data_IF_071646235569
#
_entry.id   IF_071646235569
#
_cell.length_a   1.000
_cell.length_b   1.000
_cell.length_c   1.000
_cell.angle_alpha   90.00
_cell.angle_beta   90.00
_cell.angle_gamma   90.00
#
_symmetry.space_group_name_H-M   'P 1'
#
loop_
_entity.id
_entity.type
_entity.pdbx_description
1 polymer ?
#
# COMPACT_ATOMS: atom_id res chain seq x y z
N UNK A 1 -2.72 1.74 11.69
CA UNK A 1 -2.24 3.09 10.94
C UNK A 1 -2.61 2.52 9.36
N UNK A 2 -3.01 3.32 7.95
CA UNK A 2 -2.82 2.90 6.44
C UNK A 2 -3.15 4.64 6.32
N UNK A 3 -1.51 4.91 5.44
CA UNK A 3 -1.24 5.50 4.80
C UNK A 3 -1.40 5.20 4.08
N UNK A 4 -2.86 6.35 2.88
CA UNK A 4 -3.51 6.26 1.87
C UNK A 4 -2.99 6.79 0.78
N UNK A 5 -2.56 6.28 -0.06
CA UNK A 5 -2.18 7.19 -2.00
C UNK A 5 -3.60 7.18 -2.75
N UNK A 6 -4.24 7.79 -3.35
CA UNK A 6 -5.53 7.78 -4.10
C UNK A 6 -4.68 7.71 -5.35
N UNK A 7 -6.07 7.43 -6.47
CA UNK A 7 -5.38 7.32 -8.00
C UNK A 7 -6.22 8.75 -8.51
N UNK A 8 -6.30 8.88 -9.56
CA UNK A 8 -7.04 9.65 -10.55
C UNK A 8 -8.39 9.73 -10.38
N UNK A 9 -8.63 11.42 -10.61
CA UNK A 9 -10.16 11.80 -10.43
C UNK A 9 -10.75 12.25 -9.38
N UNK A 10 -9.82 12.02 -8.14
CA UNK A 10 -10.09 12.77 -6.94
C UNK A 10 -9.80 14.12 -5.92
N UNK A 11 -11.18 14.78 -6.23
CA UNK A 11 -10.69 15.94 -5.06
C UNK A 11 -10.68 15.93 -3.61
N UNK A 12 -9.94 16.82 -3.14
CA UNK A 12 -9.18 16.59 -1.53
C UNK A 12 -10.85 16.14 -0.75
N UNK A 13 -11.95 16.55 -0.95
CA UNK A 13 -12.99 16.36 -0.23
C UNK A 13 -13.54 14.69 -0.35
N UNK A 14 -13.63 14.15 -1.72
CA UNK A 14 -13.61 12.58 -1.72
C UNK A 14 -12.61 11.66 -1.32
N UNK A 15 -11.34 12.58 -1.13
CA UNK A 15 -10.28 11.66 -0.71
C UNK A 15 -10.44 11.43 0.83
N UNK A 16 -10.81 12.66 1.42
CA UNK A 16 -11.10 12.76 2.56
C UNK A 16 -12.48 11.54 3.14
N UNK A 17 -13.19 11.92 2.50
CA UNK A 17 -14.53 10.47 2.49
C UNK A 17 -14.43 9.66 2.23
N UNK A 18 -13.16 9.04 1.44
CA UNK A 18 -12.88 7.42 0.82
C UNK A 18 -11.74 7.30 2.38
N UNK A 19 -11.02 8.10 2.77
CA UNK A 19 -10.63 7.66 3.98
C UNK A 19 -11.22 7.23 5.04
N UNK A 20 -12.33 8.09 5.67
CA UNK A 20 -13.09 8.27 6.44
C UNK A 20 -13.62 6.69 6.15
N UNK A 21 -14.07 6.25 5.15
CA UNK A 21 -14.68 4.98 4.43
C UNK A 21 -14.11 3.58 4.88
N UNK A 22 -12.49 4.18 4.61
CA UNK A 22 -11.74 3.11 5.01
C UNK A 22 -11.17 2.84 6.39
N UNK A 23 -11.27 3.99 7.10
CA UNK A 23 -11.15 4.19 8.57
C UNK A 23 -12.37 3.33 9.65
N UNK A 24 -13.25 3.31 9.03
CA UNK A 24 -14.98 2.94 9.28
C UNK A 24 -15.00 1.49 9.27
N UNK A 25 -14.51 0.95 8.04
CA UNK A 25 -14.63 -0.44 7.55
C UNK A 25 -13.57 -1.27 8.05
N UNK A 26 -12.24 -0.97 7.91
CA UNK A 26 -11.17 -1.81 8.49
C UNK A 26 -10.56 -1.17 9.50
N UNK A 27 -11.54 -0.71 10.46
CA UNK A 27 -10.90 -0.33 11.87
C UNK A 27 -9.39 0.19 12.01
N UNK A 28 -8.84 1.08 10.86
CA UNK A 28 -7.92 1.96 11.00
C UNK A 28 -8.25 3.14 10.93
N UNK A 29 -6.75 3.71 11.48
CA UNK A 29 -6.55 5.03 11.17
C UNK A 29 -5.86 5.55 9.77
N UNK A 30 -6.61 6.45 9.00
CA UNK A 30 -6.42 6.53 7.82
C UNK A 30 -5.30 7.94 7.34
N UNK A 31 -4.22 7.70 7.34
CA UNK A 31 -3.42 9.05 6.89
C UNK A 31 -3.69 9.42 5.41
N UNK A 32 -4.36 9.94 4.63
CA UNK A 32 -4.53 10.31 3.06
C UNK A 32 -3.28 10.70 2.68
N UNK A 33 -2.24 10.99 1.91
CA UNK A 33 -1.65 11.54 1.06
C UNK A 33 -2.25 11.64 -0.10
N UNK A 34 -2.45 13.52 -0.53
CA UNK A 34 -3.43 13.55 -1.82
C UNK A 34 -2.38 14.66 -2.38
N UNK A 35 -2.07 14.53 -4.13
CA UNK A 35 -1.37 15.03 -5.08
C UNK A 35 -3.22 15.81 -6.00
N UNK A 36 -2.63 16.55 -6.73
CA UNK A 36 -2.96 17.21 -7.75
C UNK A 36 -4.01 16.31 -8.63
N UNK A 37 -4.96 15.61 -8.79
CA UNK A 37 -5.48 14.46 -9.32
C UNK A 37 -7.18 15.02 -9.61
N UNK A 38 -7.16 16.19 -10.01
CA UNK A 38 -8.72 16.64 -9.54
C UNK A 38 -9.49 16.13 -11.67
N UNK A 39 -8.39 15.59 -12.32
CA UNK A 39 -8.57 16.03 -13.58
C UNK A 39 -8.61 16.77 -14.70
N UNK A 40 -8.29 17.90 -14.22
CA UNK A 40 -7.92 19.55 -14.69
C UNK A 40 -9.15 20.17 -15.28
N UNK A 41 -10.52 19.48 -15.20
CA UNK A 41 -11.62 20.18 -15.93
C UNK A 41 -11.58 19.81 -17.13
N UNK A 42 -10.70 19.00 -18.03
CA UNK A 42 -10.83 18.58 -19.73
C UNK A 42 -11.03 17.09 -19.29
N UNK A 43 -12.03 16.98 -20.18
CA UNK A 43 -12.96 15.50 -20.36
C UNK A 43 -11.50 14.23 -21.43
N UNK A 44 -11.35 13.48 -20.62
CA UNK A 44 -10.68 12.86 -22.31
C UNK A 44 -8.87 12.00 -21.38
N UNK A 45 -8.07 12.33 -22.47
CA UNK A 45 -7.01 11.76 -22.13
C UNK A 45 -6.23 12.66 -22.09
N UNK A 46 -6.32 14.35 -22.36
CA UNK A 46 -5.83 15.37 -22.07
C UNK A 46 -5.40 15.70 -20.07
N UNK A 47 -6.27 15.38 -19.60
CA UNK A 47 -6.87 15.33 -18.34
C UNK A 47 -5.70 14.47 -17.46
N UNK A 48 -5.59 13.08 -18.42
CA UNK A 48 -4.90 11.77 -17.59
C UNK A 48 -3.77 12.18 -17.84
N UNK A 49 -2.85 12.77 -19.22
CA UNK A 49 -2.19 13.54 -19.11
C UNK A 49 -1.53 14.20 -18.60
N UNK A 50 -1.88 15.44 -17.70
CA UNK A 50 -1.87 16.00 -16.68
C UNK A 50 -1.87 16.01 -15.87
N UNK A 51 -2.20 14.84 -15.25
CA UNK A 51 -2.61 14.32 -14.18
C UNK A 51 -1.45 13.44 -13.72
N UNK A 52 -0.67 12.61 -14.97
CA UNK A 52 0.69 11.61 -15.03
C UNK A 52 1.47 12.95 -14.77
N UNK A 53 1.78 14.45 -15.24
CA UNK A 53 2.78 14.90 -14.51
C UNK A 53 2.24 15.91 -13.46
N UNK A 54 1.51 15.85 -13.31
CA UNK A 54 0.93 16.69 -11.44
C UNK A 54 1.53 15.46 -10.57
N UNK A 55 1.23 13.79 -10.83
CA UNK A 55 1.88 12.77 -10.02
C UNK A 55 3.46 13.01 -9.65
N UNK A 56 3.65 13.00 -10.75
CA UNK A 56 5.49 12.78 -11.07
C UNK A 56 6.10 14.12 -10.46
N UNK A 57 5.34 15.65 -10.49
CA UNK A 57 5.21 16.62 -9.76
C UNK A 57 5.86 16.13 -8.31
N UNK A 58 4.36 15.27 -8.18
CA UNK A 58 3.87 15.35 -6.73
C UNK A 58 5.15 14.11 -5.76
N UNK A 59 6.27 13.82 -6.03
CA UNK A 59 6.59 12.58 -5.94
C UNK A 59 7.84 13.12 -4.46
N UNK A 60 8.91 14.34 -5.09
CA UNK A 60 9.05 15.01 -3.74
C UNK A 60 8.32 15.17 -2.90
N UNK A 61 7.20 15.68 -2.69
CA UNK A 61 5.97 15.85 -1.42
C UNK A 61 5.89 14.63 -0.69
N UNK A 62 5.90 13.66 -1.62
CA UNK A 62 5.64 12.01 -1.13
C UNK A 62 6.52 11.48 -0.48
N UNK A 63 7.74 11.40 -0.91
CA UNK A 63 9.61 11.89 0.15
C UNK A 63 9.64 12.52 1.12
N UNK A 64 9.50 13.37 1.14
CA UNK A 64 9.11 14.25 2.36
C UNK A 64 8.25 13.47 3.48
N UNK A 65 7.07 13.45 2.81
CA UNK A 65 5.66 13.03 3.84
C UNK A 65 6.15 11.27 4.30
N UNK A 66 6.86 10.68 3.97
CA UNK A 66 7.53 9.33 4.01
C UNK A 66 8.75 9.85 5.19
N UNK A 67 9.37 10.36 5.15
CA UNK A 67 10.75 10.84 5.47
C UNK A 67 10.36 11.47 7.02
N UNK A 68 9.18 11.92 6.99
CA UNK A 68 8.60 13.11 8.26
C UNK A 68 7.97 11.99 8.46
N UNK A 69 7.29 10.93 8.54
CA UNK A 69 6.67 10.30 9.22
C UNK A 69 7.73 8.85 9.94
N UNK A 70 8.55 8.57 9.09
CA UNK A 70 9.97 7.84 9.83
C UNK A 70 10.44 8.59 10.66
N UNK A 71 11.09 9.94 10.86
CA UNK A 71 11.40 10.89 11.49
C UNK A 71 10.30 10.66 13.41
N UNK A 72 9.25 10.49 13.16
CA UNK A 72 8.39 10.69 14.45
C UNK A 72 8.17 9.29 14.52
N UNK A 73 8.09 8.35 13.98
CA UNK A 73 8.40 6.79 14.44
C UNK A 73 9.53 6.52 15.07
N UNK A 74 10.66 6.72 14.77
CA UNK A 74 12.34 6.54 15.19
C UNK A 74 12.08 7.61 16.63
N UNK A 75 11.51 8.78 16.83
CA UNK A 75 11.47 9.75 17.59
C UNK A 75 10.47 8.71 18.81
N UNK A 76 9.08 8.31 18.77
CA UNK A 76 8.70 7.72 19.13
C UNK A 76 9.11 6.31 20.02
N UNK A 77 9.40 5.64 19.36
CA UNK A 77 10.75 4.60 19.00
C UNK A 77 11.90 4.96 20.33
N UNK A 78 12.50 6.15 20.24
CA UNK A 78 13.63 5.64 21.51
C UNK A 78 12.94 6.70 22.49
N UNK A 79 11.83 7.07 22.48
CA UNK A 79 11.00 7.20 24.20
C UNK A 79 10.69 6.55 24.63
N UNK A 80 10.05 5.19 23.71
CA UNK A 80 9.43 3.64 24.75
C UNK A 80 10.72 3.39 24.85
N UNK A 81 11.76 2.96 24.32
CA UNK A 81 13.20 2.75 24.58
C UNK A 81 13.48 3.49 26.22
N UNK A 82 13.57 4.51 26.48
CA UNK A 82 14.26 4.96 27.40
C UNK A 82 13.00 5.17 28.46
N UNK A 83 12.06 4.84 28.35
CA UNK A 83 10.74 4.55 29.19
C UNK A 83 10.79 3.37 29.82
N UNK A 84 10.96 2.30 28.86
CA UNK A 84 11.87 0.79 29.50
C UNK A 84 12.64 0.53 30.41
N UNK A 85 13.82 1.14 29.88
CA UNK A 85 15.37 1.27 30.20
C UNK A 85 15.11 2.04 31.79
N UNK A 86 14.35 3.16 31.94
CA UNK A 86 14.28 3.76 33.50
C UNK A 86 13.77 2.56 34.21
N UNK A 87 12.07 1.79 33.80
CA UNK A 87 11.51 1.26 34.77
C UNK A 87 12.39 0.30 34.77
N UNK A 88 12.97 -0.60 34.26
CA UNK A 88 13.89 -1.99 34.22
C UNK A 88 14.47 -1.29 35.26
N UNK A 89 15.22 -0.25 35.38
CA UNK A 89 16.50 -0.09 36.11
C UNK A 89 15.77 0.52 37.86
N UNK A 90 14.63 0.99 37.96
CA UNK A 90 13.84 1.23 39.27
C UNK A 90 13.23 0.04 39.78
N UNK A 91 12.58 -1.11 39.05
CA UNK A 91 12.23 -2.81 39.12
C UNK A 91 13.50 -4.02 39.35
N UNK A 92 15.06 -3.23 38.85
CA UNK A 92 16.05 -4.74 39.22
C UNK A 92 16.97 -3.86 38.65
N UNK A 93 17.44 -2.71 40.36
CA UNK A 93 18.98 -1.98 40.45
C UNK A 93 19.87 -3.20 40.21
N UNK A 94 20.04 -4.00 41.32
CA UNK A 94 20.76 -4.91 41.16
C UNK A 94 20.78 -6.07 41.01
N UNK A 95 19.92 -6.70 39.82
CA UNK A 95 19.75 -7.78 38.95
C UNK A 95 19.74 -7.78 37.69
N UNK A 96 21.10 -8.05 37.38
CA UNK A 96 20.79 -7.69 35.69
C UNK A 96 20.03 -8.88 34.65
N UNK A 97 20.24 -9.99 35.56
CA UNK A 97 19.50 -11.36 34.59
C UNK A 97 17.89 -10.93 34.11
N UNK A 98 17.58 -10.24 35.30
CA UNK A 98 16.09 -9.89 35.34
C UNK A 98 15.73 -8.68 34.49
N UNK A 99 16.82 -7.79 35.08
CA UNK A 99 16.83 -6.54 33.78
C UNK A 99 16.95 -6.64 32.17
N UNK A 100 17.91 -7.17 32.44
CA UNK A 100 18.14 -8.05 30.35
C UNK A 100 16.68 -8.65 30.07
N UNK A 101 16.05 -9.81 31.00
CA UNK A 101 15.10 -10.18 30.49
C UNK A 101 13.86 -9.29 30.25
N UNK A 102 13.45 -8.40 31.80
CA UNK A 102 12.71 -7.37 31.81
C UNK A 102 12.52 -6.55 30.34
N UNK A 103 13.98 -6.12 30.50
CA UNK A 103 14.29 -5.00 29.16
C UNK A 103 14.07 -5.63 27.90
N UNK A 104 14.87 -6.32 26.95
CA UNK A 104 13.96 -7.38 25.66
C UNK A 104 12.67 -7.68 25.77
N UNK A 105 11.88 -8.10 26.86
CA UNK A 105 10.39 -8.07 26.85
C UNK A 105 9.68 -7.14 26.30
N UNK A 106 10.21 -5.96 27.13
CA UNK A 106 9.38 -4.67 26.77
C UNK A 106 9.69 -3.72 25.97
N UNK A 107 11.22 -3.82 25.54
CA UNK A 107 11.73 -3.04 24.37
C UNK A 107 10.97 -3.79 23.23
N UNK A 108 10.82 -4.94 22.84
CA UNK A 108 10.65 -5.72 21.74
C UNK A 108 8.94 -5.92 21.43
N UNK A 109 8.34 -5.35 22.49
CA UNK A 109 6.70 -5.16 22.67
C UNK A 109 6.70 -3.80 21.64
N UNK A 110 6.90 -4.17 20.52
CA UNK A 110 6.99 -3.43 19.15
C UNK A 110 5.76 -2.39 19.07
N UNK A 111 5.92 -1.46 18.21
CA UNK A 111 4.47 -0.58 18.17
C UNK A 111 3.40 -1.20 18.33
N UNK A 112 2.35 -0.51 19.07
CA UNK A 112 1.41 -1.47 19.30
C UNK A 112 -0.13 -1.45 18.45
N UNK A 113 0.52 -0.57 17.10
CA UNK A 113 0.36 -0.55 16.32
C UNK A 113 0.72 -0.82 14.53
N UNK A 114 0.22 -1.45 13.91
CA UNK A 114 0.81 -1.67 12.00
C UNK A 114 0.87 0.06 11.48
N UNK A 115 1.63 -0.22 10.56
CA UNK A 115 1.89 1.08 9.85
C UNK A 115 1.85 0.20 8.29
N UNK A 116 0.46 0.67 7.29
CA UNK A 116 0.10 -0.26 6.17
C UNK A 116 0.44 1.12 4.96
N UNK A 117 1.16 0.59 4.10
CA UNK A 117 0.56 1.32 2.85
C UNK A 117 0.15 1.01 1.63
N UNK A 118 -1.32 1.77 1.25
CA UNK A 118 -2.29 1.65 0.26
C UNK A 118 -2.43 2.23 -1.11
N UNK A 119 -1.32 2.00 -1.73
CA UNK A 119 -1.22 2.49 -3.44
C UNK A 119 -2.70 2.64 -4.00
N UNK A 120 -3.47 2.92 -4.56
CA UNK A 120 -4.75 2.98 -5.60
C UNK A 120 -4.43 3.19 -6.73
N UNK A 121 -4.62 2.73 -7.72
CA UNK A 121 -4.77 2.94 -9.33
C UNK A 121 -3.49 3.83 -9.30
N UNK A 122 -3.39 4.91 -10.56
CA UNK A 122 -2.05 5.96 -10.32
C UNK A 122 -1.35 6.38 -9.07
N UNK A 123 -2.10 6.21 -8.16
CA UNK A 123 -1.61 6.05 -6.88
C UNK A 123 0.00 5.34 -6.28
N UNK A 124 -0.12 4.45 -7.81
CA UNK A 124 0.85 3.37 -7.36
C UNK A 124 2.20 3.95 -8.58
N UNK A 125 1.36 4.87 -10.08
CA UNK A 125 2.71 5.58 -10.55
C UNK A 125 3.04 6.46 -9.93
N UNK A 126 2.56 7.45 -8.84
CA UNK A 126 3.33 7.93 -7.61
C UNK A 126 4.50 7.18 -7.07
N UNK A 127 4.42 6.19 -6.54
CA UNK A 127 5.05 5.74 -6.03
C UNK A 127 6.32 4.82 -6.76
N UNK A 128 5.87 4.32 -7.94
CA UNK A 128 7.10 3.75 -8.73
C UNK A 128 7.88 4.84 -9.10
N UNK A 129 7.31 6.04 -8.96
CA UNK A 129 8.83 7.03 -9.42
C UNK A 129 9.11 7.52 -8.70
N UNK A 130 8.77 7.53 -7.17
CA UNK A 130 9.33 8.09 -6.22
C UNK A 130 10.42 7.09 -6.24
N UNK A 131 10.22 5.90 -6.31
CA UNK A 131 11.19 4.64 -5.98
C UNK A 131 12.38 4.49 -7.06
N UNK A 132 11.61 5.44 -8.01
CA UNK A 132 13.02 5.59 -9.74
C UNK A 132 13.64 6.85 -9.21
N UNK A 133 13.05 8.23 -8.49
CA UNK A 133 13.98 8.60 -8.35
C UNK A 133 15.43 8.68 -6.82
N UNK A 134 16.56 9.14 -7.56
CA UNK A 134 17.53 9.27 -6.93
C UNK A 134 17.40 9.95 -5.70
N UNK A 135 16.30 10.41 -4.90
CA UNK A 135 16.27 11.83 -4.45
C UNK A 135 15.64 10.30 -2.47
N UNK A 136 14.93 9.18 -3.40
CA UNK A 136 14.17 8.01 -2.28
C UNK A 136 15.55 7.77 -1.71
N UNK A 137 15.94 7.58 -0.06
CA UNK A 137 17.31 7.06 0.52
C UNK A 137 16.33 5.92 0.37
N UNK A 138 16.66 4.80 -0.19
CA UNK A 138 15.73 3.17 -0.34
C UNK A 138 16.06 2.54 1.14
N UNK A 139 15.73 2.97 2.42
CA UNK A 139 16.23 2.99 3.67
C UNK A 139 15.31 2.90 4.69
N UNK A 140 13.92 3.47 3.79
CA UNK A 140 12.71 3.77 4.80
C UNK A 140 11.95 2.41 5.36
N UNK A 141 12.53 2.01 5.94
CA UNK A 141 11.14 0.52 6.44
C UNK A 141 10.62 0.72 7.28
N UNK A 142 9.68 1.36 7.25
CA UNK A 142 8.39 2.54 7.37
C UNK A 142 6.88 1.80 8.09
N UNK A 143 6.97 0.68 6.80
CA UNK A 143 5.83 0.06 6.47
C UNK A 143 5.61 -1.63 6.78
N UNK A 144 4.97 -2.03 7.69
CA UNK A 144 4.92 -3.19 7.74
C UNK A 144 4.02 -4.27 6.30
N UNK A 145 3.10 -3.71 5.84
CA UNK A 145 2.49 -4.11 4.26
C UNK A 145 2.65 -3.05 3.24
N UNK A 146 2.92 -3.30 1.88
CA UNK A 146 2.41 -2.51 1.01
C UNK A 146 1.32 -2.60 0.15
N UNK A 147 0.32 -2.60 -0.04
CA UNK A 147 -0.58 -2.77 -0.77
C UNK A 147 -1.22 -2.29 -2.14
N UNK A 148 -0.75 -2.71 -3.04
CA UNK A 148 -0.54 -2.18 -4.49
C UNK A 148 -2.21 -2.37 -4.88
N UNK A 149 -3.40 -1.61 -4.99
CA UNK A 149 -4.84 -1.65 -5.21
C UNK A 149 -4.89 -1.75 -6.70
N UNK A 150 -5.69 -2.30 -7.57
CA UNK A 150 -5.79 -2.22 -8.77
C UNK A 150 -4.40 -1.14 -9.70
N UNK A 151 -3.33 -1.57 -9.16
CA UNK A 151 -2.26 -0.69 -10.27
C UNK A 151 -2.06 -0.16 -11.44
N UNK A 152 -2.36 1.36 -11.78
CA UNK A 152 -2.57 1.45 -12.74
C UNK A 152 -0.67 1.69 -13.33
N UNK A 153 0.07 1.23 -13.37
CA UNK A 153 1.33 1.08 -13.72
C UNK A 153 1.58 -0.42 -15.04
N UNK A 154 2.95 -0.19 -15.86
CA UNK A 154 2.83 -0.87 -16.68
C UNK A 154 3.65 -2.09 -15.78
N UNK A 155 2.65 -3.22 -16.38
CA UNK A 155 3.05 -4.72 -16.33
C UNK A 155 4.51 -5.00 -16.23
N UNK A 156 4.98 -4.69 -17.60
CA UNK A 156 6.29 -4.66 -18.01
C UNK A 156 7.41 -4.27 -17.25
N UNK A 157 8.37 -4.94 -17.10
CA UNK A 157 9.75 -4.64 -16.05
C UNK A 157 9.10 -4.27 -14.72
N UNK A 158 7.95 -4.22 -13.84
CA UNK A 158 7.55 -4.07 -12.82
C UNK A 158 8.12 -4.64 -11.35
N UNK A 159 8.79 -5.95 -12.09
CA UNK A 159 9.67 -6.16 -11.03
C UNK A 159 10.82 -5.55 -10.66
N UNK A 160 11.37 -4.68 -11.31
CA UNK A 160 12.83 -3.49 -11.16
C UNK A 160 12.45 -2.92 -10.01
N UNK A 161 11.14 -2.20 -10.18
CA UNK A 161 10.83 -1.25 -9.15
C UNK A 161 9.94 -1.63 -8.04
N UNK A 162 9.19 -2.84 -7.93
CA UNK A 162 8.74 -3.21 -7.13
C UNK A 162 9.57 -4.27 -6.04
N UNK A 163 10.57 -4.87 -6.46
CA UNK A 163 11.51 -5.20 -6.09
C UNK A 163 12.78 -4.38 -4.81
N UNK A 164 12.44 -3.20 -4.62
CA UNK A 164 12.86 -2.22 -4.57
C UNK A 164 12.11 -1.62 -3.42
N UNK A 165 11.11 -1.78 -3.28
CA UNK A 165 10.08 -1.29 -1.97
C UNK A 165 10.35 -2.31 -0.43
N UNK A 166 10.66 -1.65 0.33
CA UNK A 166 10.92 -2.11 2.03
C UNK A 166 9.67 -2.24 2.53
N UNK A 167 9.67 -2.93 2.83
CA UNK A 167 8.66 -2.99 4.35
C UNK A 167 8.88 -4.85 5.11
N UNK A 168 8.13 -4.45 6.17
CA UNK A 168 8.84 -5.92 7.22
C UNK A 168 7.96 -6.72 6.69
N UNK A 169 6.93 -6.79 6.25
CA UNK A 169 5.35 -8.17 6.00
C UNK A 169 5.66 -8.17 4.49
N UNK A 170 4.81 -7.86 4.02
CA UNK A 170 4.43 -8.42 2.39
C UNK A 170 4.01 -6.94 1.48
N UNK A 171 4.26 -7.33 0.74
CA UNK A 171 4.53 -6.46 -0.93
C UNK A 171 2.77 -7.21 -1.66
N UNK A 172 1.73 -6.65 -1.29
CA UNK A 172 0.73 -6.99 -2.00
C UNK A 172 0.53 -6.33 -3.83
N UNK A 173 -0.16 -7.46 -4.72
CA UNK A 173 -0.29 -6.56 -5.68
C UNK A 173 -1.48 -7.16 -6.03
N UNK A 174 -2.77 -6.80 -6.13
CA UNK A 174 -4.28 -6.93 -6.46
C UNK A 174 -4.61 -6.58 -7.92
N UNK A 175 -4.72 -8.21 -8.55
CA UNK A 175 -5.24 -8.11 -9.60
C UNK A 175 -6.45 -8.44 -10.27
N UNK A 176 -7.22 -8.02 -10.94
CA UNK A 176 -8.48 -8.17 -11.77
C UNK A 176 -8.90 -8.05 -12.75
N UNK A 177 -8.64 -9.22 -13.60
CA UNK A 177 -8.47 -9.21 -15.00
C UNK A 177 -10.28 -8.68 -15.94
N UNK A 178 -11.19 -8.27 -14.75
CA UNK A 178 -12.19 -7.63 -15.49
C UNK A 178 -12.22 -6.05 -15.21
N UNK A 179 -11.37 -5.54 -14.63
CA UNK A 179 -11.22 -4.30 -14.32
C UNK A 179 -11.54 -3.14 -15.88
N UNK A 180 -12.11 -2.39 -15.41
CA UNK A 180 -13.04 -1.85 -16.30
C UNK A 180 -12.04 -0.60 -16.93
N UNK A 181 -12.03 -0.01 -15.43
CA UNK A 181 -10.91 1.50 -15.23
C UNK A 181 -9.73 1.40 -16.13
N UNK A 182 -9.00 0.12 -15.61
CA UNK A 182 -7.66 -0.27 -16.19
C UNK A 182 -7.83 -0.64 -17.59
N UNK A 183 -8.78 -1.44 -17.84
CA UNK A 183 -9.07 -1.70 -19.36
C UNK A 183 -9.18 -0.38 -20.49
N UNK A 184 -9.80 0.78 -20.03
CA UNK A 184 -9.72 1.92 -19.88
C UNK A 184 -8.59 2.28 -20.77
N UNK A 185 -8.23 2.37 -19.51
CA UNK A 185 -6.12 3.13 -19.13
C UNK A 185 -5.23 2.05 -20.24
N UNK A 186 -5.83 1.38 -20.52
CA UNK A 186 -5.03 0.59 -21.54
C UNK A 186 -4.86 1.02 -23.18
N UNK A 187 -6.57 1.89 -23.34
CA UNK A 187 -6.88 2.35 -24.70
C UNK A 187 -6.30 3.83 -24.77
N UNK A 188 -5.56 4.31 -23.58
CA UNK A 188 -5.38 5.66 -23.57
C UNK A 188 -3.84 5.96 -23.91
N UNK A 189 -4.49 6.75 -25.25
CA UNK A 189 -2.70 6.84 -26.16
C UNK A 189 -1.36 7.63 -25.79
N UNK A 190 -1.22 7.28 -24.26
CA UNK A 190 0.07 7.87 -23.06
C UNK A 190 1.14 6.69 -23.10
N UNK A 191 0.78 5.55 -23.14
CA UNK A 191 2.37 4.77 -23.35
C UNK A 191 1.68 3.88 -24.21
N UNK A 192 2.96 2.85 -25.09
CA UNK A 192 2.25 1.96 -25.76
C UNK A 192 1.53 0.89 -25.41
N UNK A 193 0.08 0.56 -25.84
CA UNK A 193 -1.08 -0.02 -25.55
C UNK A 193 -0.06 -1.68 -24.50
N UNK A 194 0.74 -1.11 -23.45
CA UNK A 194 0.65 -2.25 -22.99
C UNK A 194 -0.15 -2.67 -21.48
N UNK A 195 0.16 -4.03 -20.83
CA UNK A 195 -0.79 -4.34 -20.02
C UNK A 195 -0.36 -3.91 -18.47
N UNK A 196 -1.45 -3.46 -17.54
CA UNK A 196 -1.24 -2.98 -16.85
C UNK A 196 -1.81 -4.13 -15.33
N UNK A 197 -0.59 -3.58 -14.54
CA UNK A 197 -0.09 -4.60 -13.39
C UNK A 197 -1.76 -5.16 -12.58
N UNK A 198 -2.34 -4.25 -12.30
CA UNK A 198 -3.24 -4.66 -11.66
C UNK A 198 -4.86 -5.40 -12.40
N UNK A 199 -4.27 -5.82 -13.52
CA UNK A 199 -5.38 -6.01 -14.65
C UNK A 199 -4.41 -7.31 -15.67
N UNK A 200 -2.93 -7.77 -15.12
CA UNK A 200 -2.86 -8.74 -16.38
C UNK A 200 -2.18 -10.08 -15.05
N UNK A 201 -2.53 -11.11 -16.05
CA UNK A 201 -2.11 -12.26 -15.27
C UNK A 201 -0.69 -12.76 -15.17
N UNK A 202 -0.08 -12.27 -16.05
CA UNK A 202 0.84 -12.87 -16.27
C UNK A 202 2.09 -12.28 -16.53
N UNK A 203 3.45 -12.71 -16.57
CA UNK A 203 4.86 -12.01 -16.10
C UNK A 203 4.80 -11.36 -14.98
N UNK A 204 4.11 -12.29 -13.75
CA UNK A 204 4.22 -11.37 -12.40
C UNK A 204 5.67 -12.38 -11.52
N UNK A 205 6.54 -11.87 -11.90
CA UNK A 205 7.80 -11.92 -11.56
C UNK A 205 8.91 -11.40 -10.80
N UNK A 206 8.36 -10.85 -9.78
CA UNK A 206 8.64 -9.53 -8.42
C UNK A 206 9.24 -11.05 -7.46
N UNK A 207 10.12 -10.55 -6.99
CA UNK A 207 11.09 -11.71 -6.39
C UNK A 207 10.34 -11.26 -4.25
N UNK A 208 9.84 -11.11 -4.56
CA UNK A 208 8.96 -10.15 -3.27
C UNK A 208 7.67 -9.51 -3.46
N UNK A 209 6.76 -9.56 -4.25
CA UNK A 209 5.19 -9.16 -4.68
C UNK A 209 5.08 -10.16 -4.23
N UNK A 210 3.47 -10.71 -3.28
CA UNK A 210 2.44 -11.97 -3.22
C UNK A 210 1.23 -11.22 -4.24
N UNK A 211 1.00 -11.63 -5.50
CA UNK A 211 0.01 -11.83 -6.40
C UNK A 211 -1.44 -11.95 -5.94
N UNK A 212 -2.30 -11.26 -5.97
CA UNK A 212 -3.58 -11.29 -5.15
C UNK A 212 -5.20 -11.75 -6.25
N UNK A 213 -5.18 -12.70 -6.39
CA UNK A 213 -6.58 -12.40 -8.20
C UNK A 213 -7.45 -12.78 -7.26
N UNK A 214 -8.21 -11.30 -7.53
CA UNK A 214 -10.04 -11.17 -6.88
C UNK A 214 -10.61 -10.80 -8.47
N UNK A 215 -10.31 -11.77 -9.63
CA UNK A 215 -10.77 -12.09 -10.64
C UNK A 215 -12.54 -12.64 -10.83
N UNK A 216 -13.33 -12.71 -11.18
CA UNK A 216 -14.39 -13.42 -10.73
C UNK A 216 -15.08 -13.57 -8.98
N UNK A 217 -14.82 -12.64 -8.64
CA UNK A 217 -15.36 -13.21 -7.43
C UNK A 217 -16.60 -12.64 -7.22
N UNK A 218 -17.23 -13.17 -6.73
CA UNK A 218 -19.06 -12.55 -5.92
C UNK A 218 -18.55 -11.17 -5.57
N UNK A 219 -19.49 -10.33 -6.18
CA UNK A 219 -19.55 -8.78 -6.16
C UNK A 219 -18.48 -8.22 -6.79
N UNK A 220 -17.24 -8.87 -6.70
CA UNK A 220 -16.33 -7.64 -7.87
C UNK A 220 -16.73 -7.58 -9.00
N UNK A 221 -17.01 -7.93 -10.13
CA UNK A 221 -16.90 -8.05 -11.06
C UNK A 221 -15.80 -7.35 -11.92
N UNK A 222 -16.44 -6.06 -12.61
CA UNK A 222 -15.54 -5.36 -13.28
C UNK A 222 -15.14 -3.61 -12.38
N UNK A 223 -15.47 -4.19 -10.93
CA UNK A 223 -15.12 -2.82 -9.98
C UNK A 223 -13.16 -2.48 -9.85
N UNK A 224 -12.94 -1.41 -9.80
CA UNK A 224 -11.99 -0.92 -9.82
C UNK A 224 -11.32 -0.40 -8.31
N UNK A 225 -12.59 -0.45 -7.78
CA UNK A 225 -12.37 0.04 -6.02
C UNK A 225 -13.12 -0.80 -5.64
N UNK A 226 -12.14 -2.48 -5.52
CA UNK A 226 -12.91 -3.68 -4.74
C UNK A 226 -12.50 -3.73 -3.04
N UNK A 227 -12.15 -2.75 -2.99
CA UNK A 227 -11.56 -2.50 -1.56
C UNK A 227 -13.18 -1.61 -0.63
N UNK A 228 -13.75 -1.28 -1.42
CA UNK A 228 -15.10 -0.97 -0.82
C UNK A 228 -16.40 -0.79 -1.56
N UNK A 229 -17.75 -0.61 -0.96
CA UNK A 229 -19.24 -1.00 -1.53
C UNK A 229 -19.16 -2.10 -1.71
N UNK A 230 -19.97 -2.36 -3.11
CA UNK A 230 -20.69 -3.86 -3.18
C UNK A 230 -20.04 -5.31 -3.35
N UNK A 231 -18.50 -5.22 -3.41
CA UNK A 231 -17.28 -6.01 -3.68
C UNK A 231 -17.41 -5.99 -1.87
N UNK A 232 -17.42 -5.64 -1.13
CA UNK A 232 -17.40 -5.85 0.35
C UNK A 232 -18.25 -6.94 0.71
N UNK A 233 -19.16 -7.00 0.02
CA UNK A 233 -20.57 -7.83 0.36
C UNK A 233 -19.50 -9.23 0.81
N UNK A 234 -18.59 -9.58 -0.28
CA UNK A 234 -18.22 -10.76 -0.23
C UNK A 234 -16.84 -11.01 1.23
N UNK A 235 -17.16 -11.48 2.11
CA UNK A 235 -16.82 -11.38 3.00
C UNK A 235 -14.87 -12.06 2.90
N UNK A 236 -14.73 -12.76 2.01
CA UNK A 236 -13.33 -13.03 1.84
C UNK A 236 -12.60 -11.73 1.16
N UNK A 237 -13.22 -11.62 0.27
CA UNK A 237 -12.58 -10.12 -0.28
C UNK A 237 -12.45 -8.63 0.99
N UNK A 238 -13.33 -8.64 1.82
CA UNK A 238 -13.19 -7.89 3.26
C UNK A 238 -12.23 -8.43 4.01
N UNK A 239 -12.54 -9.78 4.17
CA UNK A 239 -11.14 -10.05 5.11
C UNK A 239 -9.70 -10.05 4.55
N UNK A 240 -9.44 -10.13 3.27
CA UNK A 240 -8.01 -10.04 2.60
C UNK A 240 -7.55 -8.65 3.08
N UNK A 241 -8.81 -7.45 2.62
CA UNK A 241 -8.31 -5.78 3.01
C UNK A 241 -8.34 -5.87 4.43
N UNK A 242 -8.81 -5.97 5.08
CA UNK A 242 -8.86 -6.18 6.95
C UNK A 242 -7.64 -6.61 6.81
N UNK A 243 -7.48 -7.80 6.79
CA UNK A 243 -6.06 -8.55 7.30
C UNK A 243 -4.52 -7.96 6.47
N UNK A 244 -4.95 -7.27 5.35
CA UNK A 244 -3.57 -6.31 4.96
C UNK A 244 -3.38 -4.80 5.25
N UNK A 245 -4.41 -4.15 5.71
CA UNK A 245 -4.78 -2.90 6.04
C UNK A 245 -4.34 -2.91 7.79
N UNK A 246 -4.25 -3.86 8.19
CA UNK A 246 -3.64 -4.04 9.78
C UNK A 246 -2.68 -5.21 9.99
N UNK A 247 -1.67 -5.05 9.02
CA UNK A 247 -0.37 -5.77 8.84
C UNK A 247 -0.74 -7.67 9.13
N UNK A 248 -1.13 -7.47 9.07
CA UNK A 248 -1.12 -9.30 9.12
C UNK A 248 -0.80 -9.78 7.52
N UNK A 249 -0.49 -11.20 7.43
CA UNK A 249 -0.03 -11.93 6.00
C UNK A 249 -1.42 -12.39 5.74
N UNK A 250 -2.53 -11.47 5.12
CA UNK A 250 -3.51 -11.63 4.23
C UNK A 250 -3.47 -12.61 3.28
N UNK A 251 -2.47 -13.36 2.99
CA UNK A 251 -2.60 -14.45 1.42
C UNK A 251 -2.74 -16.09 3.07
N UNK A 252 -2.18 -16.28 4.01
CA UNK A 252 -2.77 -16.79 4.96
C UNK A 252 -3.93 -17.47 4.87
N UNK A 253 -3.91 -18.96 4.23
CA UNK A 253 -4.96 -19.87 3.50
C UNK A 253 -5.73 -19.65 2.36
N UNK A 254 -5.21 -18.93 1.84
CA UNK A 254 -5.75 -18.87 0.27
C UNK A 254 -4.82 -20.02 -0.59
N UNK A 255 -5.22 -20.22 -1.42
CA UNK A 255 -5.08 -21.46 -2.64
C UNK A 255 -3.49 -20.37 -3.14
N UNK A 256 -2.46 -21.05 -3.37
CA UNK A 256 -1.57 -20.74 -4.72
C UNK A 256 -1.83 -21.14 -5.79
N UNK A 257 -2.05 -20.70 -6.91
CA UNK A 257 -1.95 -20.96 -7.95
C UNK A 257 -0.34 -20.57 -9.19
N UNK A 258 0.29 -22.17 -9.30
CA UNK A 258 1.45 -22.27 -9.84
C UNK A 258 1.66 -21.96 -11.08
N UNK A 259 0.90 -21.94 -11.87
CA UNK A 259 0.98 -21.70 -13.44
C UNK A 259 0.69 -20.05 -13.52
N UNK A 260 0.49 -19.60 -12.45
CA UNK A 260 0.25 -18.19 -12.69
C UNK A 260 0.70 -17.38 -11.95
N UNK A 261 1.46 -17.73 -11.11
CA UNK A 261 2.33 -17.11 -9.70
C UNK A 261 1.48 -16.47 -8.76
N UNK A 262 0.02 -16.50 -8.44
CA UNK A 262 -0.61 -15.90 -7.76
C UNK A 262 -1.44 -16.51 -6.86
N UNK A 263 -2.00 -15.84 -5.56
CA UNK A 263 -3.20 -16.62 -4.71
C UNK A 263 -4.51 -16.23 -5.14
N UNK A 264 -5.20 -17.50 -5.14
CA UNK A 264 -6.52 -17.37 -5.45
C UNK A 264 -7.38 -16.51 -4.29
N UNK A 265 -8.34 -15.41 -4.39
CA UNK A 265 -9.64 -15.69 -3.63
C UNK A 265 -10.70 -16.97 -4.17
N UNK A 266 -10.79 -17.68 -3.17
CA UNK A 266 -11.84 -18.63 -3.49
C UNK A 266 -13.29 -18.81 -2.13
#
# INVERSE_FOLDING_TARGET
>A
MLFFVHGFNNDVSAVLDRAEHLAQTFGVEVLPFTWPANGGGARGVVSYKSDKRAALASTGALDRAIARMEELLLGLHEEHVRRVETEANLRFPDDAEKWDRFFTSQAEKWCPFSINLMLHSMGNYVFKHLLKSSVYRGDHLVFDNVVMVAADTNNEDHAEWVDRVQCRGRVYVTINERDSALAASRMKLGEKQKARLGHYPWRLDSRQAVYIDFTDQPHVTSSHAYFEGRPLRNAKVQRFFNDAFNGKFAETGLEFDIARNMYRIR
#
